data_IF_348484614568
#
_entry.id   IF_348484614568
#
_cell.length_a   1.000
_cell.length_b   1.000
_cell.length_c   1.000
_cell.angle_alpha   90.00
_cell.angle_beta   90.00
_cell.angle_gamma   90.00
#
_symmetry.space_group_name_H-M   'P 1'
#
loop_
_entity.id
_entity.type
_entity.pdbx_description
1 polymer ?
#
# COMPACT_ATOMS: atom_id res chain seq x y z
N UNK A 1 -14.40 17.48 -24.09
CA UNK A 1 -13.89 16.85 -22.93
C UNK A 1 -14.72 15.76 -22.04
N UNK A 2 -16.19 15.91 -22.61
CA UNK A 2 -16.91 14.76 -22.49
C UNK A 2 -16.48 13.62 -22.70
N UNK A 3 -15.41 13.16 -23.81
CA UNK A 3 -15.73 11.82 -23.97
C UNK A 3 -14.28 11.33 -23.54
N UNK A 4 -13.54 11.90 -22.68
CA UNK A 4 -12.06 11.87 -21.65
C UNK A 4 -12.46 11.56 -20.67
N UNK A 5 -13.46 11.81 -20.13
CA UNK A 5 -13.79 11.83 -18.49
C UNK A 5 -14.77 9.96 -18.81
N UNK A 6 -15.36 10.03 -19.60
CA UNK A 6 -16.44 9.04 -20.06
C UNK A 6 -14.95 7.51 -20.37
N UNK A 7 -14.19 7.92 -20.59
CA UNK A 7 -13.20 6.72 -21.01
C UNK A 7 -12.46 6.38 -20.03
N UNK A 8 -12.85 7.60 -18.86
CA UNK A 8 -11.68 7.38 -17.33
C UNK A 8 -13.42 6.55 -16.42
N UNK A 9 -14.52 6.69 -16.94
CA UNK A 9 -15.36 5.88 -16.11
C UNK A 9 -15.25 4.70 -16.86
N UNK A 10 -15.20 4.74 -18.17
CA UNK A 10 -15.52 3.14 -18.28
C UNK A 10 -14.13 2.06 -17.94
N UNK A 11 -13.03 3.04 -18.39
CA UNK A 11 -11.79 2.11 -17.65
C UNK A 11 -11.95 1.88 -16.09
N UNK A 12 -12.24 2.63 -15.43
CA UNK A 12 -12.23 2.29 -14.16
C UNK A 12 -13.82 1.21 -13.14
N UNK A 13 -14.75 1.26 -13.78
CA UNK A 13 -16.35 1.07 -13.72
C UNK A 13 -15.90 -0.28 -14.28
N UNK A 14 -16.14 -0.36 -15.93
CA UNK A 14 -16.26 -1.49 -16.71
C UNK A 14 -14.68 -2.08 -16.61
N UNK A 15 -13.55 -1.87 -16.65
CA UNK A 15 -12.34 -1.96 -16.19
C UNK A 15 -12.19 -2.61 -15.54
N UNK A 16 -11.64 -1.73 -14.43
CA UNK A 16 -10.60 -2.11 -13.11
C UNK A 16 -11.46 -3.00 -12.29
N UNK A 17 -12.43 -1.67 -12.13
CA UNK A 17 -13.68 -2.81 -11.00
C UNK A 17 -14.86 -3.05 -10.89
N UNK A 18 -14.96 -3.87 -12.43
CA UNK A 18 -15.39 -4.92 -13.03
C UNK A 18 -15.88 -5.72 -11.57
N UNK A 19 -15.09 -6.71 -11.18
CA UNK A 19 -15.31 -7.47 -10.23
C UNK A 19 -15.68 -6.85 -8.94
N UNK A 20 -16.11 -5.57 -8.54
CA UNK A 20 -16.71 -4.74 -7.48
C UNK A 20 -18.34 -5.35 -7.48
N UNK A 21 -18.83 -5.33 -8.71
CA UNK A 21 -20.38 -5.50 -8.95
C UNK A 21 -20.73 -6.66 -8.68
N UNK A 22 -19.90 -8.07 -8.32
CA UNK A 22 -20.40 -9.20 -8.23
C UNK A 22 -20.38 -9.13 -6.39
N UNK A 23 -19.19 -8.30 -5.70
CA UNK A 23 -19.00 -8.15 -4.30
C UNK A 23 -19.79 -7.72 -3.73
N UNK A 24 -20.45 -6.59 -4.20
CA UNK A 24 -21.62 -5.91 -3.61
C UNK A 24 -22.67 -6.48 -3.54
N UNK A 25 -23.07 -7.85 -3.98
CA UNK A 25 -24.19 -8.40 -3.85
C UNK A 25 -24.22 -9.66 -2.79
N UNK A 26 -22.86 -10.00 -2.32
CA UNK A 26 -22.48 -10.92 -1.48
C UNK A 26 -22.60 -10.32 0.08
N UNK A 27 -23.80 -11.02 0.91
CA UNK A 27 -23.99 -11.31 2.11
C UNK A 27 -22.78 -11.03 2.86
N UNK A 28 -22.26 -12.27 2.95
CA UNK A 28 -20.96 -12.33 3.48
C UNK A 28 -19.55 -11.02 3.97
N UNK A 29 -19.99 -9.88 5.10
CA UNK A 29 -18.64 -9.00 4.92
C UNK A 29 -17.17 -9.65 4.12
N UNK A 30 -16.86 -10.68 5.29
CA UNK A 30 -15.39 -10.79 4.90
C UNK A 30 -15.40 -11.74 3.75
N UNK A 31 -15.99 -11.61 2.74
CA UNK A 31 -15.70 -12.56 1.30
C UNK A 31 -16.30 -10.84 0.11
N UNK A 32 -17.09 -10.52 0.80
CA UNK A 32 -17.26 -8.71 -0.03
C UNK A 32 -15.76 -8.18 0.10
N UNK A 33 -14.83 -8.20 0.86
CA UNK A 33 -14.04 -7.61 1.47
C UNK A 33 -12.73 -7.79 0.84
N UNK A 34 -12.57 -9.40 0.25
CA UNK A 34 -11.31 -10.00 0.12
C UNK A 34 -10.28 -9.37 -0.64
N UNK A 35 -10.74 -8.51 -2.03
CA UNK A 35 -9.51 -7.26 -1.98
C UNK A 35 -8.76 -6.47 -1.48
N UNK A 36 -9.83 -5.96 -0.37
CA UNK A 36 -9.46 -4.67 0.63
C UNK A 36 -8.08 -5.94 1.56
N UNK A 37 -8.71 -7.00 2.37
CA UNK A 37 -7.93 -7.97 3.12
C UNK A 37 -6.56 -8.28 2.11
N UNK A 38 -6.63 -8.50 1.03
CA UNK A 38 -5.40 -9.07 0.09
C UNK A 38 -4.44 -7.73 -0.03
N UNK A 39 -5.02 -6.59 0.03
CA UNK A 39 -4.13 -5.03 -0.30
C UNK A 39 -3.58 -4.80 1.17
N UNK A 40 -4.52 -5.33 2.02
CA UNK A 40 -4.09 -5.24 3.67
C UNK A 40 -2.53 -6.06 3.94
N UNK A 41 -3.19 -7.18 3.62
CA UNK A 41 -1.91 -8.52 4.00
C UNK A 41 -0.27 -7.93 3.35
N UNK A 42 -0.77 -7.92 1.76
CA UNK A 42 0.37 -7.40 1.16
C UNK A 42 1.03 -6.15 1.46
N UNK A 43 0.31 -5.28 1.89
CA UNK A 43 1.10 -3.95 2.86
C UNK A 43 1.72 -4.32 3.75
N UNK A 44 0.96 -4.74 4.90
CA UNK A 44 1.42 -5.54 6.30
C UNK A 44 2.96 -6.06 5.73
N UNK A 45 2.83 -7.23 5.19
CA UNK A 45 4.26 -8.15 4.70
C UNK A 45 5.05 -7.03 4.29
N UNK A 46 5.10 -6.42 3.35
CA UNK A 46 5.91 -5.53 2.52
C UNK A 46 6.07 -4.30 3.48
N UNK A 47 5.35 -3.60 4.46
CA UNK A 47 6.09 -3.17 5.98
C UNK A 47 7.34 -3.75 7.04
N UNK A 48 6.45 -4.96 7.46
CA UNK A 48 7.33 -5.94 8.21
C UNK A 48 8.81 -6.32 7.71
N UNK A 49 8.97 -6.67 5.84
CA UNK A 49 9.77 -6.75 5.56
C UNK A 49 10.74 -5.77 5.63
N UNK A 50 10.34 -4.19 5.70
CA UNK A 50 11.08 -3.18 5.62
C UNK A 50 11.92 -2.83 6.84
N UNK A 51 11.16 -2.91 7.81
CA UNK A 51 11.18 -2.95 9.29
C UNK A 51 12.02 -3.85 9.90
N UNK A 52 12.41 -5.15 9.19
CA UNK A 52 13.37 -6.11 9.03
C UNK A 52 14.51 -5.47 8.17
N UNK A 53 14.65 -4.73 7.27
CA UNK A 53 15.96 -4.62 6.32
C UNK A 53 16.76 -3.56 7.45
N UNK A 54 15.55 -2.61 7.73
CA UNK A 54 15.90 -0.82 8.58
C UNK A 54 17.00 -1.63 9.66
N UNK A 55 16.23 -3.23 10.21
CA UNK A 55 17.18 -3.25 11.37
C UNK A 55 18.17 -3.77 11.27
N UNK A 56 18.30 -4.59 10.16
CA UNK A 56 19.77 -5.22 9.36
C UNK A 56 20.50 -4.56 8.68
N UNK A 57 20.30 -2.96 8.92
CA UNK A 57 21.39 -1.69 8.69
C UNK A 57 21.54 -1.08 9.69
N UNK A 58 20.79 -0.86 10.77
CA UNK A 58 21.19 -0.49 12.14
C UNK A 58 22.08 -1.61 12.39
N UNK A 59 22.04 -2.74 12.27
CA UNK A 59 23.14 -3.86 12.94
C UNK A 59 24.51 -3.87 12.31
N UNK A 60 24.39 -3.95 11.29
CA UNK A 60 25.87 -3.95 10.61
C UNK A 60 26.97 -2.97 10.66
N UNK A 61 26.77 -1.97 11.41
CA UNK A 61 27.87 -1.17 12.03
C UNK A 61 28.03 -0.20 10.75
N UNK A 62 27.66 -0.16 9.78
CA UNK A 62 28.05 0.66 8.24
C UNK A 62 27.40 2.13 8.76
N UNK A 63 26.53 2.31 9.40
CA UNK A 63 25.74 3.55 9.77
C UNK A 63 27.09 4.96 10.39
N UNK A 64 27.40 5.34 9.44
CA UNK A 64 28.13 6.61 10.53
C UNK A 64 27.48 7.40 11.33
N UNK A 65 26.85 7.32 12.29
CA UNK A 65 26.11 7.68 13.89
C UNK A 65 27.09 8.76 14.55
N UNK A 66 28.09 9.46 13.86
CA UNK A 66 28.79 10.44 14.56
C UNK A 66 28.36 12.13 14.54
N UNK A 67 28.16 12.71 15.63
CA UNK A 67 27.12 13.56 15.82
C UNK A 67 27.60 15.23 15.90
N UNK A 68 27.54 15.61 14.55
CA UNK A 68 27.78 16.61 14.33
C UNK A 68 27.24 18.15 15.48
N UNK A 69 27.10 18.37 16.26
CA UNK A 69 27.02 19.01 16.99
C UNK A 69 27.76 20.37 17.25
N UNK A 70 27.20 21.10 17.02
CA UNK A 70 27.93 22.42 16.76
C UNK A 70 28.52 23.26 18.71
N UNK A 71 29.43 23.05 18.55
CA UNK A 71 29.94 24.11 20.02
C UNK A 71 29.53 25.19 20.15
N UNK A 72 28.20 25.41 21.11
CA UNK A 72 27.99 26.37 21.56
C UNK A 72 28.91 27.18 22.01
N UNK A 73 29.60 28.21 21.46
CA UNK A 73 30.11 29.96 22.45
C UNK A 73 28.88 30.40 22.21
#
# INVERSE_FOLDING_TARGET
MRAFFEGIEDLFVNGLFFPYDFFRFMENWWTSNIINWTFIVIGAIAMVYWLGQLKKYDASGEEDKSITAHSYL
#
